data_IF_248118091802
#
_entry.id   IF_248118091802
#
_cell.length_a   1.000
_cell.length_b   1.000
_cell.length_c   1.000
_cell.angle_alpha   90.00
_cell.angle_beta   90.00
_cell.angle_gamma   90.00
#
_symmetry.space_group_name_H-M   'P 1'
#
loop_
_entity.id
_entity.type
_entity.pdbx_description
1 polymer ?
#
# COMPACT_ATOMS: atom_id res chain seq x y z
N UNK A 1 35.47 21.04 45.12
CA UNK A 1 35.29 20.56 43.91
C UNK A 1 34.37 21.63 43.34
N UNK A 2 35.02 22.45 42.50
CA UNK A 2 34.84 23.76 41.87
C UNK A 2 33.01 23.89 40.77
N UNK A 3 32.29 24.80 41.43
CA UNK A 3 30.81 24.61 40.83
C UNK A 3 31.13 24.58 39.50
N UNK A 4 32.17 25.03 38.42
CA UNK A 4 32.51 25.49 37.36
C UNK A 4 32.66 24.10 36.95
N UNK A 5 33.60 23.06 37.94
CA UNK A 5 33.95 21.78 37.21
C UNK A 5 32.46 21.10 36.40
N UNK A 6 31.72 21.14 37.47
CA UNK A 6 30.23 20.20 37.74
C UNK A 6 29.56 21.14 36.33
N UNK A 7 29.61 21.80 35.85
CA UNK A 7 28.54 22.78 34.69
C UNK A 7 29.36 22.47 33.24
N UNK A 8 30.93 22.16 33.55
CA UNK A 8 31.94 21.72 32.68
C UNK A 8 31.25 20.42 32.02
N UNK A 9 31.15 19.72 33.11
CA UNK A 9 30.95 18.10 32.73
C UNK A 9 29.38 17.64 32.37
N UNK A 10 28.46 18.66 32.43
CA UNK A 10 27.23 18.54 32.19
C UNK A 10 26.72 19.12 30.84
N UNK A 11 27.72 20.13 30.21
CA UNK A 11 28.05 20.66 28.76
C UNK A 11 28.52 19.44 28.26
N UNK A 12 29.65 19.03 28.45
CA UNK A 12 30.30 17.72 27.95
C UNK A 12 29.04 16.81 27.35
N UNK A 13 28.38 16.03 28.25
CA UNK A 13 27.37 15.06 28.61
C UNK A 13 26.63 15.02 27.38
N UNK A 14 25.56 16.77 27.29
CA UNK A 14 24.38 16.97 26.41
C UNK A 14 25.06 17.29 24.39
N UNK A 15 26.56 17.03 24.52
CA UNK A 15 26.66 17.39 23.23
C UNK A 15 27.20 15.46 22.82
N UNK A 16 27.10 14.72 23.65
CA UNK A 16 27.77 13.23 22.89
C UNK A 16 26.30 12.51 23.17
N UNK A 17 24.98 12.76 23.54
CA UNK A 17 24.04 12.36 23.61
C UNK A 17 22.82 12.22 22.30
N UNK A 18 23.06 12.94 21.28
CA UNK A 18 22.61 13.02 19.59
C UNK A 18 22.61 11.63 19.27
N UNK A 19 22.45 10.65 20.00
CA UNK A 19 22.20 9.58 18.81
C UNK A 19 20.90 10.10 17.90
N UNK A 20 20.99 10.14 17.02
CA UNK A 20 19.95 9.85 15.73
C UNK A 20 19.25 8.42 16.31
N UNK A 21 17.93 8.64 16.70
CA UNK A 21 17.42 6.91 16.39
C UNK A 21 16.86 7.59 15.00
N UNK A 22 17.71 7.03 13.82
CA UNK A 22 17.38 6.82 12.58
C UNK A 22 16.63 5.88 13.15
N UNK A 23 15.21 5.50 12.80
CA UNK A 23 14.36 4.13 12.86
C UNK A 23 14.98 3.73 11.50
N UNK A 24 15.91 2.92 11.97
CA UNK A 24 16.56 1.74 10.38
C UNK A 24 15.19 0.70 10.27
N UNK A 25 14.63 1.33 9.58
CA UNK A 25 13.53 0.21 8.80
C UNK A 25 14.27 -0.76 7.84
N UNK A 26 14.14 -1.96 9.36
CA UNK A 26 15.07 -2.95 9.40
C UNK A 26 13.93 -3.68 7.23
N UNK A 27 14.49 -3.57 6.28
CA UNK A 27 14.11 -4.18 5.41
C UNK A 27 14.56 -5.36 5.13
N UNK A 28 13.65 -6.45 5.06
CA UNK A 28 13.79 -7.69 5.09
C UNK A 28 14.74 -8.05 3.32
N UNK A 29 15.88 -8.59 3.34
CA UNK A 29 16.52 -8.26 1.94
C UNK A 29 15.79 -9.63 0.83
N UNK A 30 14.17 -9.57 1.56
CA UNK A 30 13.83 -10.78 0.80
C UNK A 30 12.34 -9.93 -0.06
N UNK A 31 12.03 -8.92 0.54
CA UNK A 31 11.01 -8.42 0.25
C UNK A 31 11.55 -6.85 -1.09
N UNK A 32 12.18 -7.22 -2.38
CA UNK A 32 11.44 -6.55 -3.17
C UNK A 32 10.39 -5.86 -3.63
N UNK A 33 10.25 -4.34 -3.61
CA UNK A 33 9.28 -4.19 -3.08
C UNK A 33 8.91 -3.27 -5.39
N UNK A 34 7.59 -3.56 -5.44
CA UNK A 34 7.72 -3.70 -6.86
C UNK A 34 6.92 -2.25 -6.95
N UNK A 35 6.99 -1.28 -7.60
CA UNK A 35 6.62 0.13 -7.70
C UNK A 35 5.59 0.15 -8.46
N UNK A 36 4.88 -0.45 -9.80
CA UNK A 36 4.00 -0.86 -9.97
C UNK A 36 3.91 -2.14 -10.88
N UNK A 37 2.58 -2.19 -11.06
CA UNK A 37 2.03 -3.83 -11.69
C UNK A 37 1.16 -3.21 -12.86
N UNK A 38 1.46 -3.58 -14.09
CA UNK A 38 0.53 -3.10 -15.09
C UNK A 38 0.10 -4.94 -15.49
N UNK A 39 -1.58 -4.79 -15.64
CA UNK A 39 -1.78 -6.33 -16.04
C UNK A 39 -2.49 -5.99 -17.29
N UNK A 40 -2.63 -7.36 -18.18
CA UNK A 40 -2.83 -6.81 -19.27
C UNK A 40 -3.81 -8.46 -19.87
N UNK A 41 -5.67 -8.37 -19.77
CA UNK A 41 -5.56 -9.76 -19.89
C UNK A 41 -7.65 -9.42 -20.31
N UNK A 42 -8.02 -10.00 -19.64
CA UNK A 42 -9.63 -10.19 -20.31
C UNK A 42 -10.61 -10.19 -19.02
N UNK A 43 -11.23 -10.46 -19.17
CA UNK A 43 -12.80 -10.63 -17.79
C UNK A 43 -12.10 -10.53 -16.15
N UNK A 44 -11.31 -11.64 -16.49
CA UNK A 44 -10.79 -12.37 -15.25
C UNK A 44 -9.86 -11.25 -14.17
N UNK A 45 -9.14 -10.07 -15.36
CA UNK A 45 -8.55 -9.20 -14.42
C UNK A 45 -9.06 -7.75 -14.83
N UNK A 46 -10.32 -7.82 -14.78
CA UNK A 46 -11.18 -6.57 -15.52
C UNK A 46 -11.47 -6.25 -13.99
N UNK A 47 -11.08 -4.51 -14.04
CA UNK A 47 -11.51 -3.76 -12.66
C UNK A 47 -12.48 -3.03 -12.87
N UNK A 48 -13.35 -3.19 -13.62
CA UNK A 48 -15.05 -2.39 -14.14
C UNK A 48 -14.01 -1.16 -15.41
N UNK A 49 -13.22 -1.26 -15.99
CA UNK A 49 -12.52 -0.56 -16.93
C UNK A 49 -13.19 -0.52 -18.11
N UNK A 50 -14.46 -1.86 -18.48
CA UNK A 50 -15.46 -1.73 -19.47
C UNK A 50 -16.32 -0.95 -19.27
N UNK A 51 -16.72 -0.68 -18.44
CA UNK A 51 -17.36 0.33 -18.13
C UNK A 51 -17.52 1.80 -18.41
N UNK A 52 -16.07 2.21 -18.94
CA UNK A 52 -15.48 3.53 -19.62
C UNK A 52 -15.41 3.17 -20.87
N UNK A 53 -15.61 2.03 -21.84
CA UNK A 53 -16.06 1.72 -22.94
C UNK A 53 -17.58 2.08 -23.69
N UNK A 54 -17.28 2.93 -24.67
CA UNK A 54 -18.45 3.08 -25.58
C UNK A 54 -19.19 2.10 -26.19
N UNK A 55 -18.59 0.60 -26.47
CA UNK A 55 -18.46 0.13 -27.44
C UNK A 55 -18.16 -1.40 -26.78
N UNK A 56 -18.44 -1.42 -25.44
CA UNK A 56 -18.12 -3.14 -24.84
C UNK A 56 -19.12 -3.65 -25.46
N UNK A 57 -19.16 -5.06 -25.58
CA UNK A 57 -20.22 -6.09 -25.84
C UNK A 57 -20.79 -6.21 -24.72
N UNK A 58 -19.44 -6.90 -23.56
CA UNK A 58 -19.97 -6.80 -22.51
C UNK A 58 -19.78 -6.29 -21.30
N UNK A 59 -20.30 -5.88 -19.98
CA UNK A 59 -20.58 -5.29 -18.99
C UNK A 59 -20.93 -5.88 -17.84
N UNK A 60 -19.85 -6.30 -16.30
CA UNK A 60 -20.32 -6.66 -15.13
C UNK A 60 -20.85 -6.00 -13.93
N UNK A 61 -21.66 -4.91 -14.94
CA UNK A 61 -22.99 -4.51 -14.02
C UNK A 61 -24.15 -5.39 -13.69
N UNK A 62 -23.71 -6.52 -13.08
CA UNK A 62 -25.35 -7.02 -13.03
C UNK A 62 -25.11 -7.22 -11.46
N UNK A 63 -26.44 -7.74 -10.58
CA UNK A 63 -26.62 -7.02 -9.12
C UNK A 63 -25.87 -8.33 -8.63
N UNK A 64 -25.68 -9.72 -9.50
CA UNK A 64 -24.57 -10.48 -9.05
C UNK A 64 -23.18 -10.38 -8.88
N UNK A 65 -22.66 -9.11 -9.91
CA UNK A 65 -21.08 -9.02 -9.79
C UNK A 65 -20.28 -7.98 -8.66
N UNK A 66 -20.53 -8.81 -7.60
CA UNK A 66 -20.55 -7.78 -6.65
C UNK A 66 -20.88 -8.40 -5.09
N UNK A 67 -21.65 -8.81 -4.45
CA UNK A 67 -22.28 -9.27 -3.72
C UNK A 67 -21.23 -9.81 -2.46
N UNK A 68 -20.14 -10.01 -2.54
CA UNK A 68 -18.71 -10.33 -1.34
C UNK A 68 -17.76 -8.92 -1.58
N UNK A 69 -17.84 -8.40 -2.54
CA UNK A 69 -17.25 -7.07 -2.36
C UNK A 69 -17.22 -6.26 -1.26
N UNK A 70 -16.55 -5.24 -1.08
CA UNK A 70 -17.02 -4.30 -0.04
C UNK A 70 -18.00 -3.32 -0.71
N UNK A 71 -19.11 -3.42 0.30
CA UNK A 71 -20.50 -2.33 -0.36
C UNK A 71 -20.99 -3.36 -0.89
N UNK A 72 -21.23 -4.36 -1.45
CA UNK A 72 -22.30 -5.31 -1.97
C UNK A 72 -22.50 -4.92 -3.39
N UNK A 73 -22.41 -4.00 -3.67
CA UNK A 73 -22.72 -3.72 -5.16
C UNK A 73 -21.57 -4.01 -6.57
N UNK A 74 -22.64 -3.93 -7.65
CA UNK A 74 -21.59 -4.43 -8.90
C UNK A 74 -20.89 -3.26 -9.32
N UNK A 75 -19.39 -3.57 -9.28
CA UNK A 75 -17.93 -2.97 -9.15
C UNK A 75 -17.67 -2.80 -10.71
N UNK A 76 -18.37 -3.60 -11.74
CA UNK A 76 -17.59 -3.74 -13.15
C UNK A 76 -16.78 -4.60 -13.04
N UNK A 77 -16.74 -5.25 -11.92
CA UNK A 77 -15.83 -6.64 -12.04
C UNK A 77 -16.73 -8.06 -12.67
N UNK A 78 -15.87 -9.17 -13.62
CA UNK A 78 -16.95 -10.07 -13.92
C UNK A 78 -16.76 -11.52 -12.81
N UNK A 79 -16.81 -11.09 -11.65
CA UNK A 79 -16.73 -11.54 -10.47
C UNK A 79 -17.56 -11.64 -9.48
N UNK A 80 -17.98 -12.11 -8.26
CA UNK A 80 -18.60 -11.67 -6.86
C UNK A 80 -17.92 -10.82 -6.19
N UNK A 81 -16.69 -10.68 -6.20
CA UNK A 81 -16.12 -9.92 -5.17
C UNK A 81 -14.70 -9.74 -5.68
N UNK A 82 -13.21 -9.74 -4.96
CA UNK A 82 -11.93 -9.38 -5.80
C UNK A 82 -11.68 -10.49 -6.74
N UNK A 83 -10.63 -9.87 -8.23
CA UNK A 83 -10.42 -10.77 -8.97
C UNK A 83 -8.83 -11.25 -8.48
N UNK A 84 -8.57 -11.71 -9.78
CA UNK A 84 -6.98 -12.25 -9.56
C UNK A 84 -6.18 -11.06 -9.27
N UNK A 85 -6.55 -10.12 -10.06
CA UNK A 85 -5.17 -8.70 -9.95
C UNK A 85 -5.25 -8.08 -8.52
N UNK A 86 -6.20 -8.27 -7.57
CA UNK A 86 -6.00 -7.60 -6.64
C UNK A 86 -5.10 -9.04 -5.47
N UNK A 87 -4.97 -10.18 -5.71
CA UNK A 87 -4.30 -11.17 -4.59
C UNK A 87 -2.70 -10.90 -5.41
N UNK A 88 -2.46 -10.13 -6.24
CA UNK A 88 -0.79 -10.22 -7.27
C UNK A 88 -0.25 -9.13 -6.44
#
# INVERSE_FOLDING_TARGET
>A
MSVWGLRLLCFVTVLVGGCKAANAVEEDPRKTSVPALFIFGDSLVDVGNNNFLKLALDKANFPHNGIDYAGQKATGRFSNGMNSADFM
#
